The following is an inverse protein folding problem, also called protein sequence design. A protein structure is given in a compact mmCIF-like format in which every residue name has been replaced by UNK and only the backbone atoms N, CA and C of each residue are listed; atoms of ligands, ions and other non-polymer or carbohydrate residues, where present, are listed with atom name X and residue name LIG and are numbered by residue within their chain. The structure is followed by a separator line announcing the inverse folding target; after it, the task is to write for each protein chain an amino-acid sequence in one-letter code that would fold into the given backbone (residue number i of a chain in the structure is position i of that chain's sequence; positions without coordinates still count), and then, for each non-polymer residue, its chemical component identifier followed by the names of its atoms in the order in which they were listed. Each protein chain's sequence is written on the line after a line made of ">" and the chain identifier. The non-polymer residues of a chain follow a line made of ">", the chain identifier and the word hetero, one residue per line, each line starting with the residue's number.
data_IF_845499648237
#
_entry.id   IF_845499648237
#
_cell.length_a   1.000
_cell.length_b   1.000
_cell.length_c   1.000
_cell.angle_alpha   90.00
_cell.angle_beta   90.00
_cell.angle_gamma   90.00
#
_symmetry.space_group_name_H-M   'P 1'
#
loop_
_entity.id
_entity.type
_entity.pdbx_description
1 polymer ?
#
# COMPACT_ATOMS: atom_id res chain seq x y z
N UNK A 1 1.49 21.06 33.67
CA UNK A 1 0.37 20.55 32.58
C UNK A 1 1.11 21.11 30.90
N UNK A 2 1.90 22.13 31.18
CA UNK A 2 2.83 22.67 29.86
C UNK A 2 3.91 21.19 29.42
N UNK A 3 4.57 20.85 30.55
CA UNK A 3 5.32 20.15 30.16
C UNK A 3 4.63 18.50 29.48
N UNK A 4 3.70 18.22 30.12
CA UNK A 4 3.04 17.00 29.13
C UNK A 4 2.43 17.04 27.69
N UNK A 5 2.32 18.45 27.27
CA UNK A 5 1.95 18.81 25.97
C UNK A 5 3.74 18.79 25.44
N UNK A 6 4.38 19.73 25.44
CA UNK A 6 5.40 19.47 24.84
C UNK A 6 6.41 19.18 25.04
N UNK A 7 6.41 17.83 26.35
CA UNK A 7 7.68 16.64 25.59
C UNK A 7 7.61 15.73 25.88
N UNK A 8 5.77 14.96 25.56
CA UNK A 8 5.35 13.42 25.76
C UNK A 8 3.95 14.08 24.52
N UNK A 9 3.34 14.69 24.42
CA UNK A 9 1.89 14.45 23.37
C UNK A 9 2.82 14.80 22.27
N UNK A 10 3.22 16.04 22.07
CA UNK A 10 3.86 16.32 20.58
C UNK A 10 4.85 15.78 20.20
N UNK A 11 5.78 15.09 20.59
CA UNK A 11 6.77 14.37 20.09
C UNK A 11 6.03 12.88 19.80
N UNK A 12 5.50 12.24 20.55
CA UNK A 12 4.57 10.93 20.46
C UNK A 12 3.62 11.21 19.16
N UNK A 13 2.74 12.44 18.78
CA UNK A 13 2.23 12.21 17.98
C UNK A 13 2.88 12.30 16.52
N UNK A 14 4.37 12.92 16.83
CA UNK A 14 5.26 13.13 15.56
C UNK A 14 5.64 11.63 15.14
N UNK A 15 5.72 10.99 15.95
CA UNK A 15 6.41 9.79 15.65
C UNK A 15 5.49 8.84 15.24
N UNK A 16 4.00 8.97 15.86
CA UNK A 16 3.17 8.14 15.36
C UNK A 16 3.23 8.31 13.71
N UNK A 17 2.97 9.75 13.19
CA UNK A 17 2.53 10.45 11.88
C UNK A 17 3.90 9.60 11.33
N UNK A 18 5.52 9.83 11.68
CA UNK A 18 6.18 8.60 10.72
C UNK A 18 6.14 8.26 10.87
N UNK A 19 5.67 6.80 11.24
CA UNK A 19 5.19 5.16 11.27
C UNK A 19 4.27 4.83 10.20
N UNK A 20 2.93 5.88 10.25
CA UNK A 20 2.19 5.58 9.49
C UNK A 20 2.53 6.19 8.16
N UNK A 21 3.23 7.55 7.78
CA UNK A 21 4.08 7.69 6.63
C UNK A 21 4.87 6.75 5.75
N UNK A 22 5.43 5.81 6.65
CA UNK A 22 6.10 5.23 6.44
C UNK A 22 5.54 3.40 5.86
N UNK A 23 4.37 3.08 6.59
CA UNK A 23 3.93 2.07 6.26
C UNK A 23 3.03 2.12 5.01
N UNK A 24 2.57 3.30 4.39
CA UNK A 24 1.20 3.67 3.87
C UNK A 24 1.54 3.09 2.54
N UNK A 25 2.67 3.96 2.38
CA UNK A 25 3.69 3.59 0.95
C UNK A 25 4.16 2.42 0.54
N UNK A 26 4.51 1.36 2.09
CA UNK A 26 4.91 0.26 1.70
C UNK A 26 3.89 -1.04 1.59
N UNK A 27 2.70 -0.50 2.35
CA UNK A 27 1.73 -1.56 1.78
C UNK A 27 1.16 -1.04 0.62
N UNK A 28 0.97 -0.25 -0.38
CA UNK A 28 0.71 0.14 -1.42
C UNK A 28 1.84 -0.76 -2.72
N UNK A 29 3.22 -0.46 -1.98
CA UNK A 29 4.08 -1.35 -2.97
C UNK A 29 3.97 -2.75 -2.94
N UNK A 30 3.78 -3.59 -1.91
CA UNK A 30 3.54 -4.90 -2.31
C UNK A 30 2.15 -4.82 -2.66
N UNK A 31 1.14 -4.47 -2.83
CA UNK A 31 -0.15 -3.94 -3.31
C UNK A 31 -0.35 -4.54 -5.20
N UNK A 32 0.85 -3.25 -5.60
CA UNK A 32 1.52 -3.44 -6.70
C UNK A 32 1.64 -4.58 -7.36
N UNK A 33 3.39 -4.53 -6.44
CA UNK A 33 4.36 -5.62 -6.72
C UNK A 33 3.36 -6.90 -6.75
N UNK A 34 2.67 -7.33 -6.02
CA UNK A 34 1.66 -8.87 -6.71
C UNK A 34 0.90 -8.68 -7.65
N UNK A 35 0.37 -7.33 -7.92
CA UNK A 35 -0.33 -7.38 -9.28
C UNK A 35 0.87 -7.25 -10.35
N UNK A 36 2.11 -6.64 -10.40
CA UNK A 36 2.92 -7.22 -11.25
C UNK A 36 3.36 -8.73 -11.57
N UNK A 37 3.55 -8.68 -10.46
CA UNK A 37 3.83 -10.60 -10.55
C UNK A 37 3.18 -11.69 -11.49
N UNK A 38 1.61 -10.93 -10.98
CA UNK A 38 0.47 -12.05 -11.78
C UNK A 38 0.55 -11.81 -12.67
N UNK A 39 1.18 -10.28 -13.96
CA UNK A 39 1.27 -9.55 -15.13
C UNK A 39 2.43 -10.27 -15.79
N UNK A 40 3.40 -10.49 -15.19
CA UNK A 40 4.65 -11.24 -15.30
C UNK A 40 4.61 -12.70 -15.89
N UNK A 41 3.97 -13.46 -14.81
CA UNK A 41 3.37 -14.98 -15.23
C UNK A 41 2.54 -15.18 -15.73
N UNK A 42 1.63 -14.16 -16.09
CA UNK A 42 0.64 -14.26 -17.12
C UNK A 42 1.61 -14.00 -18.64
N UNK A 43 2.29 -13.35 -18.52
CA UNK A 43 3.01 -13.16 -19.99
C UNK A 43 4.48 -14.53 -20.04
N UNK A 44 4.63 -14.60 -19.62
CA UNK A 44 5.75 -15.72 -19.57
C UNK A 44 4.96 -17.18 -20.21
N UNK A 45 3.59 -17.11 -19.80
CA UNK A 45 2.53 -18.45 -20.15
C UNK A 45 2.12 -18.04 -21.06
N UNK A 46 1.76 -17.11 -21.98
CA UNK A 46 1.39 -16.56 -23.07
C UNK A 46 0.01 -16.43 -23.00
N UNK A 47 -0.47 -15.61 -21.38
CA UNK A 47 -1.56 -15.55 -21.25
C UNK A 47 -1.93 -14.12 -20.68
N UNK A 48 -2.92 -13.22 -20.94
CA UNK A 48 -3.51 -12.25 -20.16
C UNK A 48 -3.36 -12.23 -19.02
N UNK A 49 -2.48 -11.60 -18.11
CA UNK A 49 -2.69 -11.38 -16.57
C UNK A 49 -4.19 -10.46 -16.14
N UNK A 50 -4.21 -9.87 -14.70
CA UNK A 50 -5.04 -9.54 -14.68
C UNK A 50 -5.41 -8.19 -15.32
N UNK A 51 -6.67 -8.32 -16.16
CA UNK A 51 -7.29 -6.77 -16.58
C UNK A 51 -8.78 -6.66 -16.71
N UNK A 52 -9.22 -7.14 -15.46
CA UNK A 52 -10.68 -6.70 -15.64
C UNK A 52 -10.97 -5.78 -14.43
N UNK A 53 -10.51 -5.07 -13.45
CA UNK A 53 -10.69 -4.69 -12.71
C UNK A 53 -9.89 -3.36 -12.85
N UNK A 54 -10.50 -2.14 -13.25
CA UNK A 54 -10.20 -0.80 -13.77
C UNK A 54 -8.90 -0.63 -15.27
N UNK A 55 -8.86 0.14 -15.58
CA UNK A 55 -7.46 0.25 -16.79
C UNK A 55 -6.40 -0.72 -16.29
N UNK A 56 -6.01 -0.94 -17.43
CA UNK A 56 -4.95 -2.37 -17.56
C UNK A 56 -4.95 -3.35 -15.97
N UNK A 57 -5.73 -3.23 -15.20
CA UNK A 57 -5.81 -4.27 -14.09
C UNK A 57 -5.37 -3.65 -12.78
N UNK A 58 -5.21 -2.62 -12.72
CA UNK A 58 -4.56 -1.40 -11.66
C UNK A 58 -5.52 -1.24 -10.60
N UNK A 59 -6.86 -1.13 -10.32
CA UNK A 59 -7.84 -1.83 -9.25
C UNK A 59 -7.79 -3.06 -8.75
N UNK A 60 -6.94 -3.59 -9.08
CA UNK A 60 -7.17 -5.30 -8.42
C UNK A 60 -6.55 -5.56 -7.58
N UNK A 61 -5.65 -4.28 -7.14
CA UNK A 61 -5.27 -4.98 -5.48
C UNK A 61 -6.06 -3.73 -4.36
N UNK A 62 -6.73 -3.02 -4.86
CA UNK A 62 -7.74 -2.69 -3.76
C UNK A 62 -8.91 -3.10 -3.84
N UNK A 63 -9.55 -4.07 -4.92
CA UNK A 63 -10.74 -4.92 -4.82
C UNK A 63 -10.22 -6.14 -3.85
N UNK A 64 -8.94 -6.35 -4.54
CA UNK A 64 -8.66 -8.25 -3.20
C UNK A 64 -8.49 -7.19 -1.84
N UNK A 65 -8.05 -6.10 -1.75
CA UNK A 65 -8.25 -6.05 0.14
C UNK A 65 -9.56 -5.57 0.90
N UNK A 66 -10.40 -5.40 -0.21
CA UNK A 66 -11.78 -4.84 -0.04
C UNK A 66 -12.63 -6.14 0.07
N UNK A 67 -12.55 -7.13 -0.34
CA UNK A 67 -13.13 -8.59 -0.16
C UNK A 67 -12.76 -9.09 1.27
#
# INVERSE_FOLDING_TARGET
>A
MVELWDNYIWPTAWIVIKIVAIIIPIMLSVAYLTLAERKVIGAMQQRRGPNVVGPFGLLQPIADGVK
#
